data_IF_169986013615
#
_entry.id   IF_169986013615
#
_cell.length_a   1.000
_cell.length_b   1.000
_cell.length_c   1.000
_cell.angle_alpha   90.00
_cell.angle_beta   90.00
_cell.angle_gamma   90.00
#
_symmetry.space_group_name_H-M   'P 1'
#
loop_
_entity.id
_entity.type
_entity.pdbx_description
1 polymer ?
#
# COMPACT_ATOMS: atom_id res chain seq x y z
N UNK A 1 -61.98 -41.24 -22.71
CA UNK A 1 -61.40 -40.43 -21.63
C UNK A 1 -59.86 -40.08 -21.54
N UNK A 2 -59.34 -38.87 -21.60
CA UNK A 2 -58.30 -38.10 -21.43
C UNK A 2 -57.46 -39.02 -20.95
N UNK A 3 -55.83 -38.82 -21.38
CA UNK A 3 -55.06 -38.33 -21.23
C UNK A 3 -54.07 -37.90 -22.48
N UNK A 4 -53.58 -37.00 -22.89
CA UNK A 4 -52.45 -36.53 -23.83
C UNK A 4 -51.47 -36.06 -22.59
N UNK A 5 -49.89 -37.01 -23.40
CA UNK A 5 -49.15 -36.56 -22.99
C UNK A 5 -48.39 -36.28 -24.15
N UNK A 6 -47.81 -34.90 -23.91
CA UNK A 6 -46.72 -33.78 -24.53
C UNK A 6 -45.35 -33.84 -23.95
N UNK A 7 -44.52 -34.56 -24.48
CA UNK A 7 -42.98 -34.49 -23.75
C UNK A 7 -42.47 -33.27 -24.36
N UNK A 8 -42.34 -32.20 -23.75
CA UNK A 8 -41.38 -31.27 -24.05
C UNK A 8 -39.94 -31.73 -23.74
N UNK A 9 -39.19 -31.75 -24.48
CA UNK A 9 -37.65 -32.14 -24.48
C UNK A 9 -36.93 -30.41 -24.15
N UNK A 10 -36.71 -29.94 -23.26
CA UNK A 10 -35.93 -29.02 -22.91
C UNK A 10 -34.73 -29.26 -23.27
N UNK A 11 -33.90 -28.84 -24.43
CA UNK A 11 -32.93 -28.48 -24.97
C UNK A 11 -31.84 -27.82 -23.87
N UNK A 12 -31.41 -27.98 -22.59
CA UNK A 12 -29.79 -27.12 -21.87
C UNK A 12 -28.83 -27.35 -22.95
N UNK A 13 -28.89 -26.49 -23.84
CA UNK A 13 -27.26 -26.39 -24.16
C UNK A 13 -26.47 -25.44 -23.16
N UNK A 14 -25.83 -26.51 -22.53
CA UNK A 14 -24.53 -26.21 -21.33
C UNK A 14 -23.70 -25.15 -22.10
N UNK A 15 -23.35 -23.69 -22.76
CA UNK A 15 -22.59 -23.37 -22.64
C UNK A 15 -21.55 -23.07 -21.86
N UNK A 16 -20.91 -23.53 -22.00
CA UNK A 16 -19.37 -23.46 -21.11
C UNK A 16 -19.03 -22.34 -21.41
N UNK A 17 -19.25 -21.65 -20.40
CA UNK A 17 -18.74 -19.94 -20.41
C UNK A 17 -17.15 -20.56 -19.24
N UNK A 18 -16.20 -20.29 -20.12
CA UNK A 18 -14.79 -20.45 -19.80
C UNK A 18 -14.79 -19.06 -18.98
N UNK A 19 -14.97 -19.61 -17.64
CA UNK A 19 -14.50 -18.35 -16.75
C UNK A 19 -13.01 -18.42 -16.30
N UNK A 20 -12.58 -17.41 -17.29
CA UNK A 20 -10.86 -16.87 -16.96
C UNK A 20 -11.19 -16.78 -15.42
N UNK A 21 -10.76 -17.50 -14.55
CA UNK A 21 -10.32 -17.01 -13.36
C UNK A 21 -8.69 -16.40 -13.58
N UNK A 22 -9.49 -14.98 -13.40
CA UNK A 22 -7.90 -13.80 -13.50
C UNK A 22 -6.59 -14.55 -12.77
N UNK A 23 -5.78 -15.20 -13.11
CA UNK A 23 -4.76 -15.13 -12.37
C UNK A 23 -4.23 -13.80 -12.38
N UNK A 24 -4.40 -13.38 -11.03
CA UNK A 24 -4.30 -11.72 -10.31
C UNK A 24 -2.53 -12.06 -10.40
N UNK A 25 -1.77 -12.00 -11.43
CA UNK A 25 -0.78 -11.87 -11.66
C UNK A 25 0.26 -10.43 -11.19
N UNK A 26 1.16 -10.40 -10.21
CA UNK A 26 2.14 -8.88 -10.71
C UNK A 26 3.14 -8.68 -11.83
N UNK A 27 2.72 -9.47 -12.75
CA UNK A 27 3.13 -9.28 -14.49
C UNK A 27 1.96 -8.90 -15.07
N UNK A 28 2.24 -7.64 -15.53
CA UNK A 28 1.48 -7.04 -16.31
C UNK A 28 2.21 -5.91 -17.45
N UNK A 29 1.45 -5.42 -18.27
CA UNK A 29 1.99 -4.14 -19.36
C UNK A 29 1.48 -2.83 -19.05
N UNK A 30 0.65 -2.43 -18.33
CA UNK A 30 0.42 -1.12 -17.78
C UNK A 30 0.74 -1.44 -16.37
N UNK A 31 1.06 0.51 -15.18
CA UNK A 31 1.11 0.32 -13.96
C UNK A 31 0.94 1.69 -13.81
N UNK A 32 0.91 1.91 -12.85
CA UNK A 32 0.63 3.42 -12.15
C UNK A 32 1.00 3.52 -10.53
N UNK A 33 1.95 4.55 -10.45
CA UNK A 33 2.32 4.95 -8.89
C UNK A 33 2.51 6.77 -8.78
N UNK A 34 2.27 6.77 -7.56
CA UNK A 34 2.68 8.20 -7.28
C UNK A 34 4.14 8.32 -6.78
N UNK A 35 4.42 9.72 -6.90
CA UNK A 35 5.78 9.81 -6.04
C UNK A 35 5.15 10.31 -4.45
N UNK A 36 4.94 9.33 -3.52
CA UNK A 36 4.16 9.17 -2.31
C UNK A 36 5.28 9.69 -1.17
N UNK A 37 4.28 10.78 -0.55
CA UNK A 37 5.05 11.85 0.52
C UNK A 37 5.80 11.45 1.15
N UNK A 38 7.72 12.20 1.45
CA UNK A 38 8.58 11.63 2.40
C UNK A 38 8.58 12.90 2.93
N UNK A 39 9.16 13.15 4.57
CA UNK A 39 9.32 14.31 5.22
C UNK A 39 10.89 14.90 4.80
N UNK A 40 11.05 14.10 3.77
CA UNK A 40 12.44 14.28 3.42
C UNK A 40 12.59 15.41 1.89
N UNK A 41 11.20 15.58 1.85
CA UNK A 41 11.44 16.81 0.61
C UNK A 41 11.46 18.26 1.35
N UNK A 42 11.18 17.98 2.71
CA UNK A 42 11.19 19.88 3.25
C UNK A 42 12.26 19.57 4.38
N UNK A 43 12.77 18.74 5.15
CA UNK A 43 13.78 19.08 5.91
C UNK A 43 13.52 18.28 7.10
N UNK A 44 13.60 16.90 7.43
CA UNK A 44 13.31 17.05 8.83
C UNK A 44 13.47 17.20 10.11
N UNK A 45 14.74 17.13 10.09
CA UNK A 45 15.70 18.45 10.98
C UNK A 45 16.86 18.94 10.90
N UNK A 46 17.10 19.48 9.84
CA UNK A 46 18.19 20.68 9.74
C UNK A 46 19.28 19.82 9.06
N UNK A 47 20.03 18.39 9.11
CA UNK A 47 21.12 17.67 9.28
C UNK A 47 21.74 17.24 7.61
N UNK A 48 20.47 17.10 6.98
CA UNK A 48 21.03 16.86 5.42
C UNK A 48 20.05 17.83 4.52
N UNK A 49 20.57 18.12 3.03
CA UNK A 49 20.17 19.22 2.68
C UNK A 49 18.70 18.78 1.82
N UNK A 50 17.35 19.28 1.75
CA UNK A 50 15.99 18.97 1.66
C UNK A 50 15.93 18.02 0.37
N UNK A 51 14.85 17.48 -0.29
CA UNK A 51 15.07 17.16 -1.33
C UNK A 51 15.82 16.02 -1.69
N UNK A 52 16.50 15.41 -1.24
CA UNK A 52 18.06 14.35 -1.07
C UNK A 52 17.18 12.84 -1.15
N UNK A 53 16.14 12.71 -1.18
CA UNK A 53 15.81 11.69 -1.46
C UNK A 53 15.54 11.08 -3.06
N UNK A 54 15.63 9.41 -3.81
CA UNK A 54 15.29 9.28 -4.73
C UNK A 54 13.86 8.49 -4.94
N UNK A 55 13.42 8.47 -6.35
CA UNK A 55 12.28 7.40 -6.17
C UNK A 55 12.74 6.90 -7.75
N UNK A 56 13.48 5.36 -7.50
CA UNK A 56 13.95 4.34 -8.23
C UNK A 56 12.82 3.38 -8.73
N UNK A 57 12.92 2.96 -10.31
CA UNK A 57 12.11 1.85 -11.10
C UNK A 57 13.34 0.81 -10.95
N UNK A 58 12.51 -0.25 -10.62
CA UNK A 58 13.36 -1.59 -10.81
C UNK A 58 12.63 -2.55 -12.11
N UNK A 59 12.63 -2.84 -12.89
CA UNK A 59 12.03 -3.34 -13.88
C UNK A 59 12.60 -4.58 -14.35
N UNK A 60 11.78 -5.83 -14.14
CA UNK A 60 12.07 -6.94 -14.63
C UNK A 60 11.09 -7.33 -15.18
N UNK A 61 12.29 -8.66 -16.14
CA UNK A 61 11.28 -9.11 -17.90
C UNK A 61 11.94 -10.56 -17.97
N UNK A 62 11.33 -11.63 -18.22
CA UNK A 62 11.63 -12.74 -18.88
C UNK A 62 11.76 -12.67 -20.24
N UNK A 63 11.02 -11.59 -21.24
CA UNK A 63 10.92 -11.68 -22.41
C UNK A 63 11.80 -10.27 -22.83
N UNK A 64 12.27 -9.84 -24.32
CA UNK A 64 13.29 -8.45 -24.53
C UNK A 64 11.69 -7.94 -24.50
N UNK A 65 11.69 -6.91 -23.86
CA UNK A 65 10.47 -5.50 -23.41
C UNK A 65 11.00 -3.86 -23.99
N UNK A 66 10.22 -3.76 -24.31
CA UNK A 66 10.27 -2.40 -24.77
C UNK A 66 8.96 -1.28 -23.98
N UNK A 67 9.95 -0.66 -22.95
CA UNK A 67 9.20 -0.30 -21.64
C UNK A 67 9.39 1.35 -21.94
N UNK A 68 8.25 2.29 -21.69
CA UNK A 68 7.97 3.29 -21.71
C UNK A 68 7.66 3.59 -20.58
N UNK A 69 8.23 5.06 -19.59
CA UNK A 69 8.22 5.36 -18.36
C UNK A 69 7.73 7.31 -18.49
N UNK A 70 6.38 7.80 -18.16
CA UNK A 70 6.20 8.85 -18.47
C UNK A 70 5.45 9.44 -17.13
N UNK A 71 5.11 10.74 -17.06
CA UNK A 71 4.54 11.55 -16.41
C UNK A 71 3.61 12.48 -17.40
N UNK A 72 2.57 11.86 -17.33
CA UNK A 72 1.62 12.15 -18.64
C UNK A 72 1.33 13.38 -18.75
N UNK A 73 1.18 14.14 -17.47
CA UNK A 73 0.81 15.91 -17.55
C UNK A 73 1.82 16.40 -17.66
N UNK A 74 2.79 16.33 -17.86
CA UNK A 74 4.44 16.76 -18.01
C UNK A 74 5.25 16.36 -18.97
N UNK A 75 6.41 17.21 -19.90
CA UNK A 75 6.97 16.41 -20.54
C UNK A 75 7.93 15.15 -20.42
N UNK A 76 8.26 14.86 -19.18
CA UNK A 76 8.63 14.26 -19.12
C UNK A 76 8.63 12.59 -19.35
N UNK A 77 9.49 11.62 -20.66
CA UNK A 77 9.27 10.57 -20.80
C UNK A 77 10.84 9.45 -20.83
N UNK A 78 10.78 8.45 -20.77
CA UNK A 78 11.83 7.77 -21.05
C UNK A 78 11.66 6.50 -21.83
N UNK A 79 12.22 5.67 -22.62
CA UNK A 79 12.07 4.58 -23.30
C UNK A 79 13.20 4.00 -23.31
N UNK A 80 12.84 2.34 -23.03
CA UNK A 80 14.31 1.56 -22.53
C UNK A 80 13.93 0.26 -22.98
N UNK A 81 15.25 -0.11 -23.56
CA UNK A 81 15.08 -1.51 -24.31
C UNK A 81 15.72 -2.90 -23.27
N UNK A 82 14.61 -3.39 -22.68
CA UNK A 82 15.18 -4.25 -21.41
C UNK A 82 15.71 -5.62 -22.33
N UNK A 83 16.79 -6.45 -22.43
CA UNK A 83 16.73 -8.01 -22.58
C UNK A 83 16.13 -8.60 -21.76
N UNK A 84 15.71 -9.92 -22.33
CA UNK A 84 15.03 -10.87 -21.69
C UNK A 84 16.14 -11.81 -20.70
N UNK A 85 15.33 -11.72 -19.39
CA UNK A 85 16.25 -12.38 -18.00
C UNK A 85 16.87 -11.89 -17.29
N UNK A 86 16.74 -9.75 -17.47
CA UNK A 86 17.23 -9.73 -16.98
C UNK A 86 17.05 -7.98 -16.52
N UNK A 87 17.15 -7.16 -15.15
CA UNK A 87 16.46 -6.12 -14.70
C UNK A 87 17.61 -4.55 -15.42
N UNK A 88 16.33 -3.77 -15.37
CA UNK A 88 16.62 -2.32 -15.35
C UNK A 88 16.66 -1.40 -13.95
N UNK A 89 17.78 -0.64 -13.51
CA UNK A 89 17.05 -0.14 -12.12
C UNK A 89 17.50 1.41 -12.40
N UNK A 90 17.67 1.87 -13.51
CA UNK A 90 18.38 3.24 -14.13
C UNK A 90 17.30 4.27 -14.20
N UNK A 91 16.17 4.58 -13.90
CA UNK A 91 14.78 5.46 -13.78
C UNK A 91 14.43 5.97 -12.28
N UNK A 92 15.41 7.04 -13.00
CA UNK A 92 14.89 8.07 -12.11
C UNK A 92 13.83 9.02 -11.64
N UNK A 93 12.76 9.12 -10.95
CA UNK A 93 11.44 9.69 -11.36
C UNK A 93 11.89 11.19 -10.90
N UNK A 94 11.65 12.44 -11.67
CA UNK A 94 11.57 13.47 -11.40
C UNK A 94 10.88 13.74 -10.27
N UNK A 95 12.32 15.00 -9.53
CA UNK A 95 11.79 15.25 -8.02
C UNK A 95 11.70 17.04 -8.05
N UNK A 96 11.63 17.73 -9.27
CA UNK A 96 11.92 19.00 -9.37
C UNK A 96 11.79 19.60 -10.61
N UNK A 97 11.81 21.08 -10.72
CA UNK A 97 10.92 21.79 -11.97
C UNK A 97 9.69 21.12 -12.21
N UNK A 98 9.31 21.46 -13.47
CA UNK A 98 8.37 21.50 -14.27
C UNK A 98 7.86 20.11 -14.19
N UNK A 99 8.79 18.74 -14.28
CA UNK A 99 8.52 17.72 -14.33
C UNK A 99 8.35 17.07 -12.54
N UNK A 100 8.12 17.63 -11.46
CA UNK A 100 8.46 17.31 -10.04
C UNK A 100 7.31 16.25 -10.09
N UNK A 101 7.36 14.84 -9.59
CA UNK A 101 6.30 14.22 -9.43
C UNK A 101 5.56 14.20 -7.77
N UNK A 102 6.57 14.58 -6.86
CA UNK A 102 6.36 14.49 -5.79
C UNK A 102 5.02 15.33 -4.90
N UNK A 103 4.25 13.88 -4.23
CA UNK A 103 3.11 14.14 -4.02
C UNK A 103 3.48 14.85 -2.51
N UNK A 104 3.27 15.94 -2.54
CA UNK A 104 3.48 17.51 -1.35
C UNK A 104 2.58 17.80 -0.59
N UNK A 105 1.23 17.22 -0.50
CA UNK A 105 0.19 17.65 0.38
C UNK A 105 -0.89 16.95 -0.02
N UNK A 106 -2.02 16.79 0.79
CA UNK A 106 -3.39 16.32 0.93
C UNK A 106 -4.01 16.84 -0.01
N UNK A 107 -4.95 15.98 -1.05
CA UNK A 107 -5.94 16.77 -2.14
C UNK A 107 -5.64 16.31 -3.81
N UNK A 108 -5.89 16.77 -4.71
CA UNK A 108 -5.47 16.43 -6.28
C UNK A 108 -4.09 16.70 -6.59
N UNK A 109 -3.48 15.90 -7.40
CA UNK A 109 -2.46 15.92 -8.06
C UNK A 109 -2.52 15.44 -9.30
N UNK A 110 -1.79 16.07 -10.73
CA UNK A 110 -1.97 15.25 -11.42
C UNK A 110 -0.87 14.66 -12.24
N UNK A 111 0.05 13.99 -11.42
CA UNK A 111 1.56 13.76 -11.29
C UNK A 111 1.71 12.34 -11.08
N UNK A 112 0.69 11.22 -11.67
CA UNK A 112 1.01 9.80 -11.66
C UNK A 112 1.77 10.11 -12.58
N UNK A 113 3.03 8.74 -11.92
CA UNK A 113 4.12 8.15 -12.90
C UNK A 113 3.27 6.86 -13.33
N UNK A 114 3.32 6.73 -14.96
CA UNK A 114 2.98 5.90 -15.81
C UNK A 114 3.85 4.50 -16.36
N UNK A 115 3.95 3.59 -16.07
CA UNK A 115 5.34 2.60 -16.95
C UNK A 115 4.03 1.53 -17.62
N UNK A 116 4.22 1.68 -19.42
CA UNK A 116 3.93 0.74 -19.73
C UNK A 116 5.10 -0.24 -21.11
N UNK A 117 5.06 -1.51 -21.45
CA UNK A 117 5.38 -2.22 -21.59
C UNK A 117 4.57 -3.22 -22.93
N UNK A 118 5.18 -3.22 -23.76
CA UNK A 118 5.31 -4.12 -24.67
C UNK A 118 4.71 -5.48 -24.73
N UNK A 119 5.42 -6.25 -23.67
CA UNK A 119 5.28 -7.03 -22.93
C UNK A 119 5.04 -7.17 -21.43
N UNK A 120 4.30 -8.20 -20.69
CA UNK A 120 4.65 -8.85 -19.13
C UNK A 120 5.83 -8.10 -18.59
N UNK A 121 5.85 -7.46 -17.60
CA UNK A 121 6.74 -7.32 -16.65
C UNK A 121 6.68 -7.37 -15.35
N UNK A 122 7.43 -6.98 -14.30
CA UNK A 122 7.34 -6.74 -12.91
C UNK A 122 8.04 -5.83 -12.62
N UNK A 123 7.28 -4.47 -12.16
CA UNK A 123 8.30 -3.46 -11.53
C UNK A 123 7.82 -2.83 -9.90
N UNK A 124 9.04 -2.51 -9.48
CA UNK A 124 9.15 -2.39 -7.82
C UNK A 124 9.54 -0.79 -7.91
N UNK A 125 8.84 0.01 -6.97
CA UNK A 125 9.14 1.63 -6.72
C UNK A 125 10.22 0.98 -5.49
N UNK A 126 11.15 1.91 -5.47
CA UNK A 126 11.94 2.15 -4.26
C UNK A 126 12.01 3.19 -3.96
N UNK A 127 11.58 3.83 -3.33
CA UNK A 127 12.22 5.32 -2.25
C UNK A 127 12.85 5.46 -1.66
N UNK A 128 14.34 5.51 -1.64
CA UNK A 128 15.70 6.03 -0.76
C UNK A 128 16.33 7.34 -0.77
N UNK A 129 16.85 6.90 0.62
CA UNK A 129 18.15 8.45 0.23
C UNK A 129 19.41 7.84 1.30
N UNK A 130 20.08 8.24 1.68
CA UNK A 130 21.22 7.89 2.49
C UNK A 130 20.85 7.24 3.64
N UNK A 131 19.77 7.25 4.91
CA UNK A 131 19.05 7.01 5.84
C UNK A 131 17.50 6.47 5.91
N UNK A 132 16.87 6.30 4.84
CA UNK A 132 15.46 5.25 4.59
C UNK A 132 15.05 5.27 3.28
N UNK A 133 14.59 3.73 3.65
CA UNK A 133 13.86 3.22 2.17
C UNK A 133 12.91 2.82 2.61
N UNK A 134 11.80 2.75 1.96
CA UNK A 134 10.68 2.59 1.68
C UNK A 134 10.32 1.77 -0.24
N UNK A 135 10.00 0.58 -0.47
CA UNK A 135 9.99 -0.40 -1.35
C UNK A 135 8.33 -0.70 -1.32
N UNK A 136 7.80 -0.97 -2.85
CA UNK A 136 6.58 -1.87 -3.24
C UNK A 136 6.89 -2.36 -3.91
N UNK A 137 6.15 -3.45 -4.43
CA UNK A 137 6.04 -4.27 -5.63
C UNK A 137 4.76 -3.21 -6.45
N UNK A 138 4.51 -3.59 -7.88
CA UNK A 138 3.39 -2.89 -8.41
C UNK A 138 2.80 -3.99 -8.65
N UNK A 139 1.03 -3.33 -8.88
CA UNK A 139 0.14 -4.40 -9.23
C UNK A 139 -0.05 -3.77 -10.65
N UNK A 140 -0.28 -4.67 -11.70
CA UNK A 140 -0.80 -3.70 -13.25
C UNK A 140 -2.20 -3.78 -12.94
N UNK A 141 -2.37 -2.62 -14.05
CA UNK A 141 -3.57 -1.97 -13.96
C UNK A 141 -5.02 -3.27 -14.07
N UNK A 142 -4.59 -4.48 -15.06
CA UNK A 142 -6.07 -5.21 -15.20
C UNK A 142 -5.90 -6.31 -13.89
N UNK A 143 -5.14 -6.16 -12.36
CA UNK A 143 -5.46 -6.73 -11.40
C UNK A 143 -5.95 -5.61 -10.65
N UNK A 144 -5.89 -4.40 -10.92
CA UNK A 144 -6.77 -3.39 -9.87
C UNK A 144 -8.70 -4.07 -9.60
N UNK A 145 -9.14 -3.11 -8.32
CA UNK A 145 -10.35 -3.46 -8.23
C UNK A 145 -11.33 -2.14 -7.88
N UNK A 146 -12.65 -2.21 -7.13
CA UNK A 146 -13.12 -1.18 -7.23
C UNK A 146 -13.31 -1.18 -5.57
N UNK A 147 -12.45 -1.88 -4.65
CA UNK A 147 -12.85 -1.29 -3.13
C UNK A 147 -11.68 -1.74 -2.47
N UNK A 148 -11.05 -0.76 -1.98
CA UNK A 148 -9.50 -0.97 -1.62
C UNK A 148 -10.15 -0.30 0.62
N UNK A 149 -9.00 -0.70 1.00
CA UNK A 149 -8.82 0.03 2.56
C UNK A 149 -6.99 0.27 2.50
N UNK A 150 -6.83 1.45 3.27
CA UNK A 150 -5.88 1.88 3.58
C UNK A 150 -5.00 1.14 4.71
N UNK A 151 -3.87 0.30 4.64
CA UNK A 151 -3.26 -0.22 5.75
C UNK A 151 -2.14 0.80 6.45
N UNK A 152 -1.88 1.81 7.59
CA UNK A 152 -1.07 2.56 7.84
C UNK A 152 -0.44 1.96 9.19
N UNK A 153 0.66 2.77 9.52
CA UNK A 153 0.57 2.32 11.16
C UNK A 153 0.93 3.04 11.96
N UNK A 154 0.65 3.23 13.26
CA UNK A 154 0.72 4.48 14.05
C UNK A 154 1.89 4.59 14.44
N UNK A 155 1.60 6.17 14.06
CA UNK A 155 2.79 7.13 14.83
C UNK A 155 2.76 7.30 16.11
N UNK A 156 1.80 7.34 16.83
CA UNK A 156 1.66 7.55 18.35
C UNK A 156 2.54 7.14 19.09
N UNK A 157 3.13 5.72 18.87
CA UNK A 157 3.60 4.94 19.42
C UNK A 157 5.09 5.19 19.09
N UNK A 158 5.66 6.11 17.65
CA UNK A 158 6.82 6.19 17.66
C UNK A 158 7.94 6.37 18.26
N UNK A 159 8.90 5.90 18.30
CA UNK A 159 9.97 5.47 19.27
C UNK A 159 9.80 5.12 20.99
N UNK A 160 8.46 4.11 20.66
CA UNK A 160 8.14 3.19 22.16
C UNK A 160 9.18 1.86 22.11
N UNK A 161 9.38 1.41 23.24
CA UNK A 161 9.52 0.43 23.44
C UNK A 161 8.82 -0.71 23.32
N UNK A 162 9.04 -1.88 22.83
CA UNK A 162 7.93 -2.78 22.38
C UNK A 162 8.26 -4.01 23.34
N UNK A 163 6.73 -5.03 24.28
CA UNK A 163 5.71 -4.28 23.49
C UNK A 163 5.78 -2.94 24.65
N UNK A 164 4.57 -1.97 24.09
CA UNK A 164 4.74 -0.95 24.00
C UNK A 164 4.77 -0.31 25.73
N UNK A 165 6.08 0.14 26.11
CA UNK A 165 5.90 0.93 27.90
C UNK A 165 5.85 2.28 27.86
N UNK A 166 4.55 2.21 28.58
CA UNK A 166 3.90 3.40 28.70
C UNK A 166 5.07 4.87 28.23
N UNK A 167 5.49 5.54 26.94
CA UNK A 167 5.53 6.15 26.23
C UNK A 167 4.22 7.24 26.40
N UNK A 168 4.09 8.70 26.70
CA UNK A 168 3.74 9.24 26.96
C UNK A 168 3.95 10.37 25.86
N UNK A 169 4.67 10.01 25.38
CA UNK A 169 5.38 11.10 24.24
C UNK A 169 5.49 10.17 23.10
N UNK A 170 5.47 10.86 21.94
CA UNK A 170 6.15 10.65 20.66
C UNK A 170 7.39 11.09 20.44
N UNK A 171 8.53 10.76 19.34
CA UNK A 171 9.78 11.36 18.34
C UNK A 171 9.55 11.13 16.75
N UNK A 172 8.12 11.86 16.51
CA UNK A 172 8.36 12.70 15.21
C UNK A 172 8.40 13.87 14.70
N UNK A 173 8.72 13.49 13.67
CA UNK A 173 9.29 14.87 12.84
C UNK A 173 8.32 15.26 12.36
N UNK A 174 8.61 17.15 12.34
CA UNK A 174 7.14 18.03 12.04
C UNK A 174 6.38 17.81 10.54
N UNK A 175 7.09 16.88 9.73
CA UNK A 175 6.08 16.50 8.32
C UNK A 175 5.81 15.11 8.59
N UNK A 176 5.91 14.60 9.36
CA UNK A 176 5.86 12.72 9.47
C UNK A 176 4.55 12.40 9.34
N UNK A 177 3.65 12.94 8.53
CA UNK A 177 2.34 12.38 8.04
C UNK A 177 2.08 11.18 7.64
N UNK A 178 1.36 10.22 8.66
CA UNK A 178 0.74 9.04 7.68
C UNK A 178 -0.52 9.45 6.69
N UNK A 179 0.02 8.64 5.41
CA UNK A 179 -1.20 8.93 4.26
C UNK A 179 -1.21 7.76 3.68
N UNK A 180 -2.45 8.01 2.74
CA UNK A 180 -2.86 6.49 1.63
C UNK A 180 -2.97 7.76 -0.01
N UNK A 181 -2.92 7.17 -0.52
CA UNK A 181 -3.16 7.92 -1.91
C UNK A 181 -3.63 6.89 -2.99
N UNK A 182 -4.89 7.32 -4.21
CA UNK A 182 -4.95 6.98 -5.04
C UNK A 182 -4.96 7.45 -5.86
N UNK A 183 -4.87 6.37 -7.40
CA UNK A 183 -4.28 6.90 -8.37
C UNK A 183 -5.57 6.10 -9.79
N UNK A 184 -5.59 7.28 -10.07
CA UNK A 184 -6.51 6.39 -11.49
C UNK A 184 -6.05 6.44 -12.78
N UNK A 185 -6.20 4.99 -13.37
CA UNK A 185 -5.60 4.72 -14.56
C UNK A 185 -6.73 4.39 -15.43
N UNK A 186 -7.89 5.21 -15.81
CA UNK A 186 -9.01 5.54 -16.45
C UNK A 186 -9.58 6.89 -16.50
N UNK A 187 -10.34 7.78 -17.09
CA UNK A 187 -11.01 8.69 -17.05
C UNK A 187 -12.39 8.40 -16.21
N UNK A 188 -13.02 9.76 -15.74
CA UNK A 188 -14.68 9.46 -15.10
C UNK A 188 -14.37 8.54 -14.10
N UNK A 189 -13.06 8.05 -13.38
CA UNK A 189 -12.94 7.47 -12.23
C UNK A 189 -13.78 8.44 -10.73
N UNK A 190 -14.88 7.89 -10.42
CA UNK A 190 -15.28 8.78 -9.43
C UNK A 190 -15.24 8.02 -8.12
N UNK A 191 -14.57 8.12 -7.08
CA UNK A 191 -14.32 7.18 -6.22
C UNK A 191 -14.88 8.11 -4.55
N UNK A 192 -15.87 7.35 -3.92
CA UNK A 192 -15.80 8.03 -2.28
C UNK A 192 -14.75 7.02 -1.36
N UNK A 193 -14.23 8.64 -0.52
CA UNK A 193 -13.07 7.91 0.34
C UNK A 193 -14.15 8.29 1.90
N UNK A 194 -13.82 6.97 2.62
CA UNK A 194 -13.94 7.50 4.42
C UNK A 194 -13.13 6.92 4.93
N UNK A 195 -12.43 8.89 5.89
CA UNK A 195 -11.29 8.27 6.30
C UNK A 195 -12.02 7.79 7.40
N UNK A 196 -10.74 6.90 7.96
CA UNK A 196 -10.87 6.36 9.25
C UNK A 196 -10.49 6.96 11.31
N UNK A 197 -9.97 8.14 10.28
CA UNK A 197 -9.51 9.35 11.68
C UNK A 197 -9.48 10.73 10.67
N UNK A 198 -9.27 11.36 11.56
CA UNK A 198 -9.44 12.94 11.39
C UNK A 198 -7.85 13.37 9.89
N UNK A 199 -8.05 13.71 9.30
CA UNK A 199 -7.50 13.97 8.04
C UNK A 199 -6.50 15.40 7.80
N UNK A 200 -5.96 15.76 7.12
CA UNK A 200 -4.77 17.32 7.49
C UNK A 200 -6.04 18.42 6.90
N UNK A 201 -6.74 18.01 6.22
CA UNK A 201 -7.73 19.32 5.74
C UNK A 201 -8.98 19.15 6.50
N UNK A 202 -9.10 18.19 7.15
CA UNK A 202 -10.13 18.61 8.43
C UNK A 202 -11.19 17.53 8.15
N UNK A 203 -11.24 16.55 7.52
CA UNK A 203 -12.47 15.92 7.31
C UNK A 203 -12.49 15.02 8.47
N UNK A 204 -13.52 14.58 9.19
CA UNK A 204 -13.43 13.60 10.49
C UNK A 204 -13.67 12.62 10.25
N UNK A 205 -13.17 11.48 11.22
CA UNK A 205 -13.70 9.88 10.72
C UNK A 205 -15.14 9.69 10.58
N UNK A 206 -15.44 8.58 9.45
CA UNK A 206 -16.57 7.91 9.34
C UNK A 206 -17.11 9.17 8.15
N UNK A 207 -16.54 10.18 7.62
CA UNK A 207 -17.31 11.17 6.82
C UNK A 207 -16.83 10.90 5.78
N UNK A 208 -17.78 10.62 4.64
CA UNK A 208 -17.29 10.31 3.60
C UNK A 208 -17.21 11.55 2.50
N UNK A 209 -16.89 11.48 1.69
CA UNK A 209 -15.98 12.35 0.69
C UNK A 209 -16.52 12.26 -1.17
N UNK A 210 -16.50 12.46 -1.88
CA UNK A 210 -16.19 12.78 -3.26
C UNK A 210 -15.22 12.65 -3.99
N UNK A 211 -14.38 12.08 -4.92
CA UNK A 211 -13.46 13.10 -5.82
C UNK A 211 -13.80 12.41 -6.83
N UNK A 212 -13.74 12.92 -7.79
CA UNK A 212 -13.72 13.10 -9.87
C UNK A 212 -12.32 13.18 -9.97
N UNK A 213 -11.88 11.79 -10.64
CA UNK A 213 -10.27 11.55 -11.07
C UNK A 213 -10.56 11.45 -12.52
N UNK A 214 -9.52 11.90 -13.62
CA UNK A 214 -8.97 11.49 -14.98
C UNK A 214 -7.68 10.78 -14.66
N UNK A 215 -7.29 10.11 -15.81
CA UNK A 215 -6.47 8.97 -16.39
C UNK A 215 -5.08 9.62 -15.67
N UNK A 216 -4.68 9.29 -14.82
CA UNK A 216 -3.05 9.54 -14.04
C UNK A 216 -3.37 10.69 -12.99
N UNK A 217 -4.36 11.11 -13.08
CA UNK A 217 -4.72 11.96 -11.02
C UNK A 217 -4.57 10.89 -10.45
N UNK A 218 -4.42 11.66 -9.09
CA UNK A 218 -3.67 11.43 -8.03
C UNK A 218 -4.45 12.19 -6.76
N UNK A 219 -5.46 11.34 -5.78
CA UNK A 219 -5.96 12.11 -4.75
C UNK A 219 -5.28 11.42 -3.35
N UNK A 220 -4.37 12.34 -2.44
CA UNK A 220 -3.95 12.16 -1.37
C UNK A 220 -4.65 12.37 -0.28
N UNK A 221 -4.14 11.39 0.61
CA UNK A 221 -5.06 11.64 2.68
C UNK A 221 -4.00 11.69 3.28
N UNK A 222 -3.94 12.59 3.81
CA UNK A 222 -2.62 12.76 5.13
C UNK A 222 -3.25 12.61 6.51
N UNK A 223 -2.82 12.26 7.05
CA UNK A 223 -3.75 12.21 8.75
C UNK A 223 -3.25 13.10 9.29
N UNK A 224 -4.45 13.76 10.41
CA UNK A 224 -3.96 14.98 10.69
C UNK A 224 -2.76 14.84 11.69
N UNK A 225 -2.23 16.14 11.67
CA UNK A 225 -0.50 16.34 12.41
C UNK A 225 -0.21 17.63 13.14
N UNK A 226 -0.40 17.70 14.24
CA UNK A 226 -0.22 18.45 15.22
C UNK A 226 1.39 18.95 15.72
N UNK A 227 2.35 19.81 15.58
CA UNK A 227 3.30 20.17 15.97
C UNK A 227 3.97 20.24 17.21
N UNK A 228 3.33 19.01 18.03
CA UNK A 228 4.64 18.54 18.96
C UNK A 228 4.81 16.89 19.52
N UNK A 229 4.64 16.91 20.49
CA UNK A 229 5.62 15.40 20.82
C UNK A 229 4.58 14.43 21.61
N UNK A 230 3.12 14.91 21.79
CA UNK A 230 2.38 14.23 22.55
C UNK A 230 1.64 13.28 21.65
N UNK A 231 1.18 11.71 22.30
CA UNK A 231 0.65 10.94 21.48
C UNK A 231 -0.54 11.34 20.62
N UNK A 232 -1.45 12.24 20.76
CA UNK A 232 -2.72 12.87 20.32
C UNK A 232 -1.69 13.70 19.27
N UNK A 233 -1.01 14.45 19.21
CA UNK A 233 -0.07 15.40 18.39
C UNK A 233 0.48 15.14 17.12
N UNK A 234 0.90 13.96 17.13
CA UNK A 234 1.14 12.48 15.85
C UNK A 234 0.10 12.26 14.70
N UNK A 235 0.62 12.36 13.86
CA UNK A 235 -0.06 11.69 13.01
C UNK A 235 -1.21 11.03 13.01
N UNK A 236 -2.28 11.70 12.50
CA UNK A 236 -3.20 10.28 12.75
C UNK A 236 -3.56 9.23 11.76
N UNK A 237 -3.06 7.55 12.02
CA UNK A 237 -3.39 6.47 11.84
C UNK A 237 -4.59 6.43 11.44
N UNK A 238 -4.28 6.12 9.51
CA UNK A 238 -5.29 6.14 8.37
C UNK A 238 -5.56 4.39 8.18
N UNK A 239 -5.24 3.85 8.95
CA UNK A 239 -5.56 2.46 8.87
C UNK A 239 -7.32 2.14 9.48
N UNK A 240 -7.80 1.52 7.87
CA UNK A 240 -9.36 1.17 7.99
C UNK A 240 -9.97 2.43 6.99
N UNK A 241 -9.22 3.50 6.62
CA UNK A 241 -9.50 4.41 5.16
C UNK A 241 -10.15 3.48 4.66
N UNK A 242 -11.16 3.80 4.02
CA UNK A 242 -12.39 2.91 3.20
C UNK A 242 -12.44 3.99 1.52
N UNK A 243 -12.00 3.11 0.57
CA UNK A 243 -12.11 3.90 -0.94
C UNK A 243 -12.52 2.76 -1.83
N UNK A 244 -14.17 3.88 -2.02
CA UNK A 244 -14.79 2.34 -3.35
C UNK A 244 -15.10 3.57 -4.44
N UNK A 245 -15.03 2.86 -5.31
CA UNK A 245 -15.46 3.05 -6.68
C UNK A 245 -16.68 2.86 -6.92
N UNK A 246 -17.65 4.39 -7.37
CA UNK A 246 -19.27 4.64 -7.62
C UNK A 246 -19.13 5.32 -9.14
N UNK A 247 -20.33 4.72 -9.39
CA UNK A 247 -20.43 5.29 -11.53
C UNK A 247 -20.44 6.74 -11.37
N UNK A 248 -19.44 6.92 -11.99
CA UNK A 248 -18.48 8.39 -12.92
C UNK A 248 -19.97 9.44 -13.51
N UNK A 249 -19.56 10.00 -14.25
CA UNK A 249 -20.56 10.96 -15.54
C UNK A 249 -20.71 10.16 -16.44
N UNK A 250 -19.86 9.15 -16.76
CA UNK A 250 -19.98 7.96 -17.76
C UNK A 250 -21.22 7.03 -17.27
N UNK A 251 -21.48 6.81 -15.78
CA UNK A 251 -22.21 5.87 -15.53
C UNK A 251 -21.79 4.23 -15.35
N UNK A 252 -19.95 4.39 -15.25
CA UNK A 252 -19.47 2.96 -15.04
C UNK A 252 -18.79 3.67 -13.67
N UNK A 253 -18.90 2.41 -12.78
CA UNK A 253 -17.42 2.36 -11.98
C UNK A 253 -16.29 1.74 -12.88
N UNK A 254 -14.69 2.86 -12.28
CA UNK A 254 -13.83 2.58 -12.52
C UNK A 254 -12.73 1.91 -11.75
N UNK A 255 -11.91 0.80 -11.58
CA UNK A 255 -10.78 0.18 -11.29
C UNK A 255 -9.67 1.09 -10.43
N UNK A 256 -9.22 1.51 -9.75
CA UNK A 256 -8.31 2.16 -9.27
C UNK A 256 -7.09 1.52 -8.83
N UNK A 257 -5.82 1.93 -8.66
CA UNK A 257 -5.15 1.73 -7.60
C UNK A 257 -4.81 2.72 -6.09
N UNK A 258 -4.69 2.09 -4.70
CA UNK A 258 -4.45 2.41 -3.22
C UNK A 258 -2.97 1.86 -3.25
N UNK A 259 -2.10 3.24 -3.02
CA UNK A 259 -1.09 2.98 -2.02
C UNK A 259 -1.41 3.69 -0.64
N UNK A 260 -0.46 2.66 0.55
CA UNK A 260 -0.37 3.19 2.00
C UNK A 260 0.95 3.69 2.42
N UNK A 261 0.88 4.54 3.20
CA UNK A 261 2.21 4.77 3.70
C UNK A 261 2.45 5.56 4.73
N UNK A 262 3.66 6.45 4.98
CA UNK A 262 4.22 7.27 6.19
C UNK A 262 5.34 8.05 5.41
N UNK A 263 5.67 9.15 5.87
CA UNK A 263 6.57 10.21 4.98
C UNK A 263 7.86 9.69 6.62
N UNK A 264 7.45 9.51 7.47
CA UNK A 264 8.72 9.14 8.33
C UNK A 264 7.61 7.99 9.65
N UNK A 265 8.01 7.58 10.14
CA UNK A 265 7.86 6.63 11.45
C UNK A 265 9.11 5.84 12.25
N UNK A 266 8.44 5.60 13.32
CA UNK A 266 9.46 4.92 14.02
C UNK A 266 9.04 4.11 14.55
N UNK A 267 9.17 2.50 14.45
CA UNK A 267 8.07 1.19 14.72
C UNK A 267 9.13 0.87 16.34
N UNK A 268 10.43 1.13 16.53
CA UNK A 268 11.18 0.42 17.24
C UNK A 268 11.65 1.96 18.42
N UNK A 269 11.91 1.60 19.74
CA UNK A 269 12.75 2.55 20.36
C UNK A 269 14.77 2.52 19.50
N UNK A 270 15.04 3.76 19.57
CA UNK A 270 16.04 4.23 19.53
C UNK A 270 16.32 4.24 17.67
N UNK A 271 14.77 3.99 16.82
CA UNK A 271 14.55 3.86 15.27
C UNK A 271 14.84 5.06 14.52
N UNK A 272 15.78 5.58 13.77
CA UNK A 272 16.13 6.98 13.25
C UNK A 272 14.94 7.09 12.52
N UNK A 273 13.89 6.59 12.25
CA UNK A 273 12.65 7.39 10.97
C UNK A 273 12.83 6.44 10.13
N UNK A 274 11.96 5.43 9.44
CA UNK A 274 12.12 5.49 8.14
C UNK A 274 10.39 6.04 7.47
N UNK A 275 10.40 5.67 6.20
CA UNK A 275 9.59 6.20 5.19
C UNK A 275 8.92 4.30 4.83
N UNK A 276 7.57 4.48 4.46
CA UNK A 276 6.70 3.22 4.35
C UNK A 276 5.84 3.80 2.83
N UNK A 277 5.60 3.03 1.65
CA UNK A 277 4.89 3.37 0.75
C UNK A 277 4.76 1.60 0.12
N UNK A 278 3.27 1.43 0.10
CA UNK A 278 3.06 0.16 -0.48
C UNK A 278 1.31 0.28 -0.91
N UNK A 279 1.80 -0.40 -2.37
CA UNK A 279 0.22 -0.86 -2.80
C UNK A 279 -0.40 -1.68 -2.30
N UNK A 280 -1.45 -1.39 -1.99
CA UNK A 280 -2.86 -2.20 -1.28
C UNK A 280 -3.74 -2.81 -2.33
N UNK A 281 -3.31 -4.31 -1.38
CA UNK A 281 -4.66 -5.09 -2.32
C UNK A 281 -6.24 -5.12 -2.32
N UNK A 282 -6.57 -4.67 -3.35
CA UNK A 282 -8.06 -4.62 -3.31
C UNK A 282 -9.00 -5.94 -2.91
N UNK A 283 -9.77 -5.47 -2.37
CA UNK A 283 -10.83 -6.66 -1.29
C UNK A 283 -11.15 -7.94 -2.01
N UNK A 284 -11.25 -7.51 -2.73
CA UNK A 284 -11.60 -9.18 -3.74
C UNK A 284 -10.31 -10.05 -3.99
N UNK A 285 -9.54 -9.18 -3.63
CA UNK A 285 -8.06 -10.38 -3.88
C UNK A 285 -7.05 -11.03 -2.57
N UNK A 286 -7.79 -10.55 -1.50
CA UNK A 286 -7.86 -11.07 0.14
C UNK A 286 -7.51 -12.18 -0.22
N UNK A 287 -7.39 -12.65 0.76
CA UNK A 287 -7.56 -14.97 0.87
C UNK A 287 -7.82 -14.98 2.33
N UNK A 288 -8.12 -16.07 2.45
CA UNK A 288 -8.42 -16.66 4.46
C UNK A 288 -7.06 -17.68 5.04
N UNK A 289 -6.08 -17.99 4.21
CA UNK A 289 -4.77 -18.38 5.16
C UNK A 289 -3.45 -17.55 4.88
N UNK A 290 -2.73 -17.48 5.56
CA UNK A 290 -1.58 -16.77 5.72
C UNK A 290 -0.27 -17.43 6.63
N UNK A 291 0.85 -17.28 5.82
CA UNK A 291 1.79 -17.55 6.56
C UNK A 291 2.69 -16.95 6.85
N UNK A 292 3.18 -16.02 8.48
CA UNK A 292 4.68 -15.62 8.61
C UNK A 292 5.72 -15.82 8.87
N UNK A 293 6.53 -15.28 8.81
CA UNK A 293 7.66 -15.34 9.58
C UNK A 293 8.53 -14.58 10.20
N UNK A 294 9.48 -14.58 10.80
CA UNK A 294 10.39 -13.30 11.36
C UNK A 294 11.15 -12.85 10.31
N UNK A 295 12.01 -11.67 10.19
CA UNK A 295 12.37 -11.56 9.54
C UNK A 295 13.82 -12.37 10.15
N UNK A 296 15.75 -12.14 9.48
CA UNK A 296 16.36 -12.31 10.37
C UNK A 296 16.98 -10.85 10.33
N UNK A 297 18.10 -10.69 11.03
CA UNK A 297 18.72 -8.95 11.19
C UNK A 297 19.75 -8.79 10.37
N UNK A 298 20.89 -10.11 9.99
CA UNK A 298 21.30 -9.93 9.15
C UNK A 298 21.86 -11.56 8.91
N UNK A 299 22.49 -11.99 7.89
CA UNK A 299 23.58 -12.92 7.15
C UNK A 299 23.99 -13.76 7.76
N UNK A 300 24.05 -12.50 9.17
CA UNK A 300 25.11 -14.07 10.44
C UNK A 300 24.12 -14.33 11.78
N UNK A 301 23.35 -13.86 11.50
CA UNK A 301 22.68 -14.07 12.56
C UNK A 301 21.61 -15.80 12.46
N UNK A 302 21.29 -16.46 13.53
CA UNK A 302 20.89 -18.07 13.37
C UNK A 302 19.05 -17.46 12.41
N UNK A 303 18.74 -18.48 11.78
CA UNK A 303 17.32 -18.43 11.47
C UNK A 303 16.43 -18.66 12.74
N UNK A 304 16.73 -19.13 13.85
CA UNK A 304 15.81 -19.51 15.27
C UNK A 304 16.02 -18.41 15.48
N UNK A 305 16.60 -17.10 15.62
CA UNK A 305 16.91 -16.18 16.24
C UNK A 305 15.55 -14.75 16.23
N UNK A 306 14.72 -15.10 17.49
CA UNK A 306 13.70 -14.04 17.07
C UNK A 306 14.15 -12.67 16.60
N UNK A 307 13.66 -12.24 15.17
CA UNK A 307 13.23 -10.90 15.08
C UNK A 307 11.77 -10.43 14.91
N UNK A 308 11.68 -9.37 15.89
CA UNK A 308 10.24 -8.86 15.97
C UNK A 308 9.66 -7.95 14.80
N UNK A 309 8.78 -9.06 14.22
CA UNK A 309 8.04 -7.99 12.84
C UNK A 309 6.58 -7.96 13.98
N UNK A 310 6.27 -6.77 13.18
CA UNK A 310 4.71 -6.37 13.47
C UNK A 310 3.59 -7.04 12.77
N UNK A 311 2.41 -7.48 12.90
CA UNK A 311 1.02 -7.49 11.87
C UNK A 311 -0.41 -6.83 12.43
N UNK A 312 -0.63 -6.75 11.36
CA UNK A 312 -2.10 -5.91 11.59
C UNK A 312 -2.83 -6.91 10.05
N UNK A 313 -4.11 -7.43 10.97
CA UNK A 313 -5.12 -8.47 10.13
C UNK A 313 -6.57 -7.70 9.93
N UNK A 314 -6.68 -7.50 8.63
CA UNK A 314 -7.48 -6.50 8.34
C UNK A 314 -8.84 -7.25 8.03
N UNK A 315 -9.79 -6.95 8.12
CA UNK A 315 -11.15 -7.63 8.19
C UNK A 315 -11.99 -6.74 7.12
N UNK A 316 -12.77 -7.26 6.54
CA UNK A 316 -13.62 -6.43 5.86
C UNK A 316 -15.24 -6.26 6.22
N UNK A 317 -15.10 -7.34 7.05
CA UNK A 317 -16.70 -7.97 7.74
C UNK A 317 -16.29 -7.87 9.60
N UNK A 318 -16.26 -6.85 10.19
CA UNK A 318 -15.67 -7.22 11.59
C UNK A 318 -16.50 -8.59 12.69
N UNK A 319 -17.03 -9.42 11.57
CA UNK A 319 -17.88 -10.78 12.25
C UNK A 319 -17.06 -12.10 11.85
N UNK A 320 -16.04 -11.53 11.13
CA UNK A 320 -14.80 -12.33 10.94
C UNK A 320 -13.99 -13.17 11.51
N UNK A 321 -14.11 -14.32 11.93
CA UNK A 321 -13.59 -15.12 12.90
C UNK A 321 -11.85 -15.86 12.37
N UNK A 322 -11.08 -14.77 13.05
CA UNK A 322 -9.75 -15.00 12.50
C UNK A 322 -9.45 -15.77 13.91
N UNK A 323 -8.38 -16.79 13.81
CA UNK A 323 -7.42 -17.43 14.45
C UNK A 323 -5.95 -17.38 14.19
N UNK A 324 -4.85 -17.07 14.83
CA UNK A 324 -3.77 -17.69 14.81
C UNK A 324 -3.39 -18.85 15.88
N UNK A 325 -2.87 -19.49 14.85
CA UNK A 325 -2.39 -20.94 15.42
C UNK A 325 -3.44 -22.41 15.73
N UNK A 326 -4.51 -21.65 15.41
CA UNK A 326 -6.24 -22.25 15.63
C UNK A 326 -6.52 -21.25 16.63
N UNK A 327 -5.94 -20.68 17.05
CA UNK A 327 -6.91 -19.96 18.70
C UNK A 327 -7.11 -18.85 17.99
N UNK A 328 -8.87 -18.62 18.22
CA UNK A 328 -9.59 -17.46 17.61
C UNK A 328 -8.60 -16.37 18.53
N UNK A 329 -8.72 -14.83 17.79
CA UNK A 329 -7.94 -13.71 17.92
C UNK A 329 -9.45 -13.01 18.90
N UNK A 330 -8.58 -12.27 19.42
CA UNK A 330 -9.55 -11.66 20.48
C UNK A 330 -9.14 -9.44 20.44
N UNK A 331 -9.51 -8.72 20.48
CA UNK A 331 -8.87 -7.36 20.65
C UNK A 331 -9.33 -6.78 19.43
N UNK A 332 -10.55 -6.88 18.43
CA UNK A 332 -10.45 -6.20 16.68
C UNK A 332 -10.33 -4.77 17.26
N UNK A 333 -9.63 -3.94 17.10
CA UNK A 333 -9.44 -3.00 17.06
C UNK A 333 -10.09 -2.16 15.83
N UNK A 334 -10.74 -0.58 16.40
CA UNK A 334 -11.82 -0.59 15.12
C UNK A 334 -12.90 -0.64 14.28
N UNK A 335 -13.12 -1.97 14.86
CA UNK A 335 -13.94 -2.88 13.73
C UNK A 335 -13.46 -3.47 12.58
N UNK A 336 -12.45 -3.44 12.92
CA UNK A 336 -10.97 -3.34 11.32
C UNK A 336 -10.30 -4.18 11.16
N UNK A 337 -9.78 -4.33 12.25
CA UNK A 337 -7.92 -4.98 12.39
C UNK A 337 -7.52 -5.75 13.65
N UNK A 338 -6.75 -6.85 13.83
CA UNK A 338 -6.02 -6.97 15.02
C UNK A 338 -4.74 -6.84 14.77
N UNK A 339 -4.17 -6.34 15.74
CA UNK A 339 -2.98 -6.38 15.86
C UNK A 339 -1.83 -7.19 16.60
N UNK A 340 -0.39 -7.95 15.81
CA UNK A 340 0.24 -8.90 16.50
C UNK A 340 1.46 -8.20 16.99
N UNK A 341 1.81 -8.08 17.89
CA UNK A 341 3.69 -7.18 18.64
C UNK A 341 4.49 -7.88 19.06
N UNK A 342 3.98 -9.40 19.32
CA UNK A 342 4.80 -10.16 19.68
C UNK A 342 5.39 -11.59 19.10
N UNK A 343 5.09 -11.46 17.77
CA UNK A 343 5.33 -12.18 17.18
C UNK A 343 7.20 -12.59 17.57
N UNK A 344 7.29 -13.98 17.61
CA UNK A 344 8.61 -14.21 17.84
C UNK A 344 9.38 -15.75 16.82
N UNK A 345 8.30 -15.83 15.82
CA UNK A 345 8.59 -16.73 14.95
C UNK A 345 6.91 -16.77 13.79
N UNK A 346 6.87 -17.98 13.13
CA UNK A 346 6.08 -18.10 12.39
C UNK A 346 4.76 -18.63 12.79
N UNK A 347 3.83 -17.34 12.26
CA UNK A 347 2.01 -17.93 12.55
C UNK A 347 1.56 -18.20 11.89
N UNK A 348 0.29 -19.38 11.40
CA UNK A 348 -0.31 -19.62 10.77
C UNK A 348 -1.70 -18.81 11.32
N UNK A 349 -2.04 -17.91 10.00
CA UNK A 349 -3.54 -17.41 10.34
C UNK A 349 -4.47 -17.81 9.53
N UNK A 350 -5.41 -17.93 10.03
CA UNK A 350 -6.67 -18.32 9.24
C UNK A 350 -8.30 -17.65 9.58
N UNK A 351 -8.92 -17.65 8.60
CA UNK A 351 -10.03 -16.88 8.54
C UNK A 351 -11.26 -17.65 8.19
N UNK A 352 -12.76 -17.21 8.45
CA UNK A 352 -13.77 -17.77 7.85
C UNK A 352 -14.44 -16.94 6.76
N UNK A 353 -13.94 -15.33 6.29
CA UNK A 353 -14.08 -14.42 5.97
C UNK A 353 -12.72 -14.10 4.93
N UNK A 354 -12.34 -13.65 4.06
CA UNK A 354 -11.26 -13.17 3.32
C UNK A 354 -10.32 -12.23 4.43
N UNK A 355 -8.99 -11.99 4.55
CA UNK A 355 -8.87 -11.15 5.43
C UNK A 355 -7.41 -10.43 4.74
N UNK A 356 -6.76 -9.40 5.19
CA UNK A 356 -5.55 -8.49 4.90
C UNK A 356 -4.64 -8.94 5.35
N UNK A 357 -3.33 -9.63 5.15
CA UNK A 357 -2.13 -9.57 6.77
C UNK A 357 -1.10 -8.14 5.97
N UNK A 358 -1.01 -7.51 6.81
CA UNK A 358 0.15 -6.72 6.69
C UNK A 358 1.38 -6.68 7.57
N UNK A 359 2.37 -6.92 7.25
CA UNK A 359 3.56 -7.37 7.51
C UNK A 359 4.34 -5.90 8.21
N UNK A 360 5.03 -5.07 8.86
CA UNK A 360 5.98 -4.17 9.46
C UNK A 360 7.14 -4.37 10.13
N UNK A 361 8.41 -4.18 10.02
CA UNK A 361 9.58 -4.39 9.80
C UNK A 361 10.41 -3.72 10.61
N UNK A 362 10.55 -3.85 11.80
CA UNK A 362 11.28 -2.56 12.55
C UNK A 362 12.61 -2.13 12.18
N UNK A 363 13.12 -0.88 11.96
CA UNK A 363 14.45 -0.95 11.61
C UNK A 363 15.82 -1.12 12.56
N UNK A 364 16.84 -1.40 12.21
CA UNK A 364 18.10 -2.10 12.88
C UNK A 364 18.42 -1.68 14.24
N UNK A 365 18.06 -0.03 14.89
CA UNK A 365 18.97 0.51 15.62
C UNK A 365 18.66 -0.28 17.11
N UNK A 366 17.32 -1.25 16.76
CA UNK A 366 16.82 -1.89 18.39
C UNK A 366 17.94 -3.30 18.21
N UNK A 367 18.55 -3.58 17.20
CA UNK A 367 19.35 -4.55 17.00
C UNK A 367 20.51 -5.12 16.49
N UNK A 368 21.45 -3.78 16.19
CA UNK A 368 22.79 -3.27 16.17
C UNK A 368 23.21 -3.08 14.48
N UNK A 369 22.34 -2.75 13.31
CA UNK A 369 22.61 -2.73 11.73
C UNK A 369 21.79 -1.70 11.44
N UNK A 370 21.72 -1.50 9.80
CA UNK A 370 20.57 -1.14 9.55
C UNK A 370 20.04 -1.83 8.26
N UNK A 371 18.38 -1.44 8.35
CA UNK A 371 17.59 -2.26 7.48
C UNK A 371 16.21 -1.21 7.73
N UNK A 372 15.66 -1.40 6.27
CA UNK A 372 15.09 -0.48 5.53
C UNK A 372 13.11 -1.15 6.50
N UNK A 373 12.42 -0.64 6.57
CA UNK A 373 10.99 -0.62 6.87
C UNK A 373 10.55 -1.24 5.60
N UNK A 374 10.05 -2.53 5.30
CA UNK A 374 9.05 -2.81 4.64
C UNK A 374 7.75 -3.22 5.19
N UNK A 375 6.32 -2.42 4.96
CA UNK A 375 5.47 -3.11 4.98
C UNK A 375 5.19 -3.94 3.51
N UNK A 376 4.77 -5.21 3.84
CA UNK A 376 4.29 -6.07 2.79
C UNK A 376 3.06 -6.73 3.03
N UNK A 377 1.75 -6.34 1.82
CA UNK A 377 0.72 -7.34 1.79
C UNK A 377 0.80 -8.26 1.41
N UNK A 378 0.27 -9.67 2.02
CA UNK A 378 0.40 -11.26 1.81
C UNK A 378 -1.04 -10.80 0.95
N UNK A 379 -0.86 -12.61 0.09
CA UNK A 379 -1.57 -12.65 -0.71
C UNK A 379 -1.51 -14.12 -0.51
#
# INVERSE_FOLDING_TARGET
>A
MHFRWLIILIIFIGGQTCAFAQNVSNKGKEFWLGYGYNSWFFIPDGALPPNSQELNLYITTEAAATVTVSIPNTGWSQTLNIPANTVDATILIPKSGTNDARITAEGLHNKAVRIVSDTPIVVFAHMYNTQTSGATMLIPVEAYGYKYYSLNYSQSQSNSRVPYSYSNTTANGTNWYSWFYVVASEDNTRLEITPSDTTQSGVLPGQTFTVNLNRGDVYNVMGKLEGGNQLWQASKDLTGSKVVSVPGNDGNCHPFALFSGSGGIRLCYYDGGEVMMQQAFPTQSWGTRYLTYHMINNTNTDINDPFKNFYRIAVDDPSTVVRRNGVPMTGLINNFYYEIIDSIGGDYITADKPIMVAQYTPGVIAAGTTASLLMETRK
#
